data_IF_977490689037
#
_entry.id   IF_977490689037
#
_cell.length_a   1.000
_cell.length_b   1.000
_cell.length_c   1.000
_cell.angle_alpha   90.00
_cell.angle_beta   90.00
_cell.angle_gamma   90.00
#
_symmetry.space_group_name_H-M   'P 1'
#
loop_
_entity.id
_entity.type
_entity.pdbx_description
1 polymer ?
#
# COMPACT_ATOMS: atom_id res chain seq x y z
N UNK A 1 -3.24 -11.89 19.54
CA UNK A 1 -2.96 -10.63 19.45
C UNK A 1 -2.42 -10.03 18.89
N UNK A 2 -2.50 -8.67 18.28
CA UNK A 2 -1.57 -7.75 17.65
C UNK A 2 -0.19 -8.11 17.78
N UNK A 3 1.09 -7.73 17.27
CA UNK A 3 2.19 -7.37 17.57
C UNK A 3 2.43 -6.60 17.93
N UNK A 4 2.92 -6.19 19.36
CA UNK A 4 3.22 -5.10 19.49
C UNK A 4 4.84 -4.06 18.95
N UNK A 5 4.30 -4.03 17.63
CA UNK A 5 5.68 -3.79 16.61
C UNK A 5 5.03 -2.74 15.92
N UNK A 6 5.76 -1.32 16.19
CA UNK A 6 5.56 -0.02 14.93
C UNK A 6 6.88 -0.01 14.01
N UNK A 7 6.67 0.32 13.28
CA UNK A 7 8.26 0.46 12.30
C UNK A 7 7.26 0.82 10.72
N UNK A 8 8.08 1.60 10.20
CA UNK A 8 7.93 2.07 8.61
C UNK A 8 8.75 0.29 7.49
N UNK A 9 7.65 -0.13 7.03
CA UNK A 9 8.37 -0.91 6.07
C UNK A 9 8.45 -0.52 4.60
N UNK A 10 8.46 0.58 4.39
CA UNK A 10 8.89 1.29 3.05
C UNK A 10 7.98 1.07 1.99
N UNK A 11 7.84 1.60 1.02
CA UNK A 11 7.66 0.90 -0.47
C UNK A 11 6.77 -0.05 -0.33
N UNK A 12 5.41 -0.54 -0.49
CA UNK A 12 4.82 -1.78 -0.83
C UNK A 12 3.83 -1.79 -2.21
N UNK A 13 3.67 -2.90 -2.82
CA UNK A 13 2.92 -2.72 -4.11
C UNK A 13 0.80 -2.59 -3.29
N UNK A 14 0.51 -1.61 -3.42
CA UNK A 14 -0.79 -1.78 -3.21
C UNK A 14 -1.72 -2.28 -4.21
N UNK A 15 -1.64 -1.95 -5.35
CA UNK A 15 -2.32 -2.70 -6.07
C UNK A 15 -2.17 -2.77 -7.41
N UNK A 16 -2.57 -3.20 -8.82
CA UNK A 16 -1.96 -2.57 -10.12
C UNK A 16 -3.64 -2.31 -10.83
N UNK A 17 -2.95 -1.31 -11.61
CA UNK A 17 -4.22 -0.31 -12.32
C UNK A 17 -4.62 -1.48 -13.67
N UNK A 18 -5.81 -1.90 -13.95
CA UNK A 18 -6.19 -2.29 -14.89
C UNK A 18 -7.24 -1.59 -15.46
N UNK A 19 -6.84 -0.58 -15.80
CA UNK A 19 -7.45 0.53 -16.74
C UNK A 19 -7.55 -0.23 -18.47
N UNK A 20 -5.28 -0.40 -18.47
CA UNK A 20 -5.12 -1.23 -19.80
C UNK A 20 -4.99 -2.61 -19.19
N UNK A 21 -6.23 -3.35 -19.23
CA UNK A 21 -6.30 -5.15 -18.87
C UNK A 21 -4.69 -5.50 -19.77
N UNK A 22 -4.50 -5.17 -20.56
CA UNK A 22 -3.34 -5.89 -21.06
C UNK A 22 -2.21 -5.69 -21.03
N UNK A 23 -1.89 -4.47 -20.21
CA UNK A 23 -0.30 -3.58 -19.34
C UNK A 23 -0.66 -3.35 -18.15
N UNK A 24 -1.01 -3.68 -17.18
CA UNK A 24 -1.47 -4.13 -15.72
C UNK A 24 -0.58 -2.86 -15.09
N UNK A 25 -1.16 -1.29 -14.60
CA UNK A 25 0.46 -0.88 -14.40
C UNK A 25 0.98 -1.19 -12.73
N UNK A 26 1.43 -0.86 -11.83
CA UNK A 26 1.98 -1.37 -10.57
C UNK A 26 1.94 0.14 -9.81
N UNK A 27 0.58 0.23 -8.45
CA UNK A 27 0.75 1.10 -7.82
C UNK A 27 0.90 0.68 -6.40
N UNK A 28 1.99 1.75 -5.71
CA UNK A 28 2.71 1.61 -4.58
C UNK A 28 2.11 2.45 -3.45
N UNK A 29 2.34 2.64 -2.43
CA UNK A 29 2.04 2.84 -1.12
C UNK A 29 3.39 3.12 0.00
N UNK A 30 3.54 4.20 0.84
CA UNK A 30 4.46 3.75 2.22
C UNK A 30 4.03 3.40 3.03
N UNK A 31 3.89 1.97 2.98
CA UNK A 31 3.40 1.24 4.28
C UNK A 31 3.97 1.53 5.86
N UNK A 32 3.56 1.77 6.73
CA UNK A 32 4.10 1.70 8.02
C UNK A 32 2.91 1.04 8.52
N UNK A 33 3.60 0.07 9.65
CA UNK A 33 2.93 -0.32 10.86
C UNK A 33 2.81 0.05 12.45
N UNK A 34 1.77 0.57 12.50
CA UNK A 34 1.37 0.88 14.22
C UNK A 34 0.84 -0.46 14.93
N UNK A 35 1.56 -0.77 16.02
CA UNK A 35 1.27 -1.94 16.77
C UNK A 35 0.29 -3.60 16.21
N UNK A 36 1.17 -3.72 15.06
CA UNK A 36 0.97 -4.68 14.09
C UNK A 36 -0.16 -4.24 13.02
N UNK A 37 -0.60 -3.46 12.93
CA UNK A 37 -1.64 -2.82 11.81
C UNK A 37 -1.43 -1.84 10.75
N UNK A 38 -1.20 -2.44 9.38
CA UNK A 38 -1.17 -1.53 8.42
C UNK A 38 -2.00 -0.86 8.22
N UNK A 39 -2.46 -0.02 8.17
CA UNK A 39 -3.28 1.03 7.56
C UNK A 39 -3.08 1.36 5.75
N UNK A 40 -4.02 0.37 4.64
CA UNK A 40 -3.83 0.44 3.54
C UNK A 40 -4.80 1.91 3.10
N UNK A 41 -4.03 2.20 2.46
CA UNK A 41 -4.75 4.04 1.60
C UNK A 41 -5.92 3.00 0.81
N UNK A 42 -6.89 4.30 0.76
CA UNK A 42 -8.56 4.20 -0.58
C UNK A 42 -7.42 4.22 -1.96
N UNK A 43 -7.95 3.30 -2.72
CA UNK A 43 -7.48 3.77 -4.53
C UNK A 43 -6.80 4.90 -4.64
N UNK A 44 -7.76 6.12 -4.51
CA UNK A 44 -7.66 7.46 -5.16
C UNK A 44 -7.29 8.18 -4.12
N UNK A 45 -6.27 7.54 -3.49
CA UNK A 45 -5.73 8.80 -1.87
C UNK A 45 -4.53 9.24 -3.05
N UNK A 46 -4.17 10.55 -2.40
CA UNK A 46 -3.23 10.88 -3.13
C UNK A 46 -1.59 10.45 -2.45
N UNK A 47 -1.59 9.31 -1.97
CA UNK A 47 -0.20 8.49 -1.18
C UNK A 47 -0.04 7.70 -2.30
N UNK A 48 -0.98 7.32 -3.34
CA UNK A 48 -0.82 5.89 -4.06
C UNK A 48 -0.26 6.12 -5.34
N UNK A 49 1.05 5.99 -5.42
CA UNK A 49 1.61 6.37 -7.01
C UNK A 49 1.93 5.09 -7.71
N UNK A 50 2.05 5.67 -8.80
CA UNK A 50 2.64 4.57 -10.23
C UNK A 50 1.05 5.30 -10.94
#
# INVERSE_FOLDING_TARGET
>A
PPVHDSRDLGFMLHDLDFSNAADPQPRFFRARMEHGVVQVPAWDSAEVRG
#
